data_IF_977694907019
#
_entry.id   IF_977694907019
#
_cell.length_a   1.000
_cell.length_b   1.000
_cell.length_c   1.000
_cell.angle_alpha   90.00
_cell.angle_beta   90.00
_cell.angle_gamma   90.00
#
_symmetry.space_group_name_H-M   'P 1'
#
loop_
_entity.id
_entity.type
_entity.pdbx_description
1 polymer ?
#
# COMPACT_ATOMS: atom_id res chain seq x y z
N UNK A 1 38.31 -79.03 -52.77
CA UNK A 1 36.41 -78.22 -52.31
C UNK A 1 37.10 -77.15 -51.58
N UNK A 2 37.03 -76.30 -52.02
CA UNK A 2 37.95 -74.93 -51.47
C UNK A 2 36.36 -74.04 -51.58
N UNK A 3 36.58 -73.27 -49.58
CA UNK A 3 35.09 -72.43 -49.27
C UNK A 3 35.72 -71.72 -49.36
N UNK A 4 35.04 -70.38 -50.26
CA UNK A 4 35.46 -68.59 -50.11
C UNK A 4 34.66 -68.03 -49.05
N UNK A 5 35.21 -67.92 -47.76
CA UNK A 5 34.30 -67.01 -47.00
C UNK A 5 34.52 -65.37 -47.27
N UNK A 6 32.84 -65.09 -47.68
CA UNK A 6 32.54 -63.62 -48.09
C UNK A 6 32.57 -62.97 -46.54
N UNK A 7 33.21 -61.96 -46.27
CA UNK A 7 33.13 -60.92 -45.19
C UNK A 7 31.65 -59.46 -45.62
N UNK A 8 30.60 -59.40 -45.27
CA UNK A 8 30.33 -58.34 -45.39
C UNK A 8 30.57 -57.03 -44.47
N UNK A 9 30.72 -56.37 -45.19
CA UNK A 9 30.95 -54.98 -44.24
C UNK A 9 29.72 -53.92 -44.00
N UNK A 10 29.16 -53.94 -42.43
CA UNK A 10 27.70 -53.41 -42.24
C UNK A 10 28.42 -52.22 -41.93
N UNK A 11 27.94 -51.23 -43.01
CA UNK A 11 27.85 -49.94 -43.13
C UNK A 11 26.93 -49.09 -42.34
N UNK A 12 26.76 -48.41 -40.74
CA UNK A 12 26.05 -47.90 -40.30
C UNK A 12 25.67 -46.95 -40.40
N UNK A 13 24.68 -46.66 -41.12
CA UNK A 13 23.99 -45.10 -42.08
C UNK A 13 23.49 -44.73 -40.50
N UNK A 14 23.99 -43.73 -40.13
CA UNK A 14 23.71 -42.82 -38.89
C UNK A 14 22.94 -41.74 -39.18
N UNK A 15 21.21 -42.14 -38.67
CA UNK A 15 19.94 -41.38 -39.35
C UNK A 15 20.04 -39.75 -38.48
N UNK A 16 19.61 -38.30 -39.06
CA UNK A 16 19.78 -37.30 -39.02
C UNK A 16 18.63 -37.25 -37.57
N UNK A 17 18.91 -37.45 -36.40
CA UNK A 17 17.55 -37.11 -34.87
C UNK A 17 17.82 -35.22 -35.33
N UNK A 18 15.92 -35.60 -35.67
CA UNK A 18 15.95 -33.74 -35.85
C UNK A 18 15.14 -33.85 -34.70
N UNK A 19 16.15 -33.00 -33.80
CA UNK A 19 15.65 -32.45 -32.37
C UNK A 19 14.24 -31.30 -32.62
N UNK A 20 13.37 -31.80 -32.18
CA UNK A 20 11.94 -30.46 -32.07
C UNK A 20 12.46 -29.55 -31.30
N UNK A 21 12.58 -28.38 -31.89
CA UNK A 21 13.25 -27.24 -30.95
C UNK A 21 11.91 -26.96 -30.36
N UNK A 22 12.50 -26.70 -28.87
CA UNK A 22 10.72 -26.96 -28.16
C UNK A 22 10.91 -25.32 -28.45
N UNK A 23 9.48 -24.82 -28.59
CA UNK A 23 9.05 -23.67 -28.35
C UNK A 23 9.60 -22.70 -27.23
N UNK A 24 10.36 -21.27 -27.52
CA UNK A 24 11.36 -20.50 -26.59
C UNK A 24 9.87 -20.13 -24.97
N UNK A 25 10.21 -20.47 -23.95
CA UNK A 25 8.98 -19.87 -23.49
C UNK A 25 8.61 -18.49 -23.38
N UNK A 26 7.49 -17.85 -23.19
CA UNK A 26 6.91 -16.63 -24.12
C UNK A 26 7.34 -16.41 -22.82
N UNK A 27 8.27 -15.13 -22.19
CA UNK A 27 8.58 -14.18 -20.88
C UNK A 27 6.93 -13.85 -20.43
N UNK A 28 6.53 -14.25 -19.38
CA UNK A 28 5.12 -13.56 -18.34
C UNK A 28 5.25 -12.06 -19.00
N UNK A 29 4.12 -11.58 -19.67
CA UNK A 29 3.85 -10.20 -19.48
C UNK A 29 3.86 -9.49 -18.62
N UNK A 30 4.81 -8.27 -18.08
CA UNK A 30 4.75 -7.52 -17.19
C UNK A 30 3.39 -7.00 -17.24
N UNK A 31 2.86 -7.61 -15.74
CA UNK A 31 1.58 -6.60 -16.02
C UNK A 31 1.66 -5.34 -15.20
N UNK A 32 0.82 -4.29 -16.31
CA UNK A 32 1.03 -3.02 -15.52
C UNK A 32 0.27 -2.52 -14.57
N UNK A 33 0.99 -2.13 -13.65
CA UNK A 33 0.40 -1.65 -12.10
C UNK A 33 0.16 -0.15 -11.99
N UNK A 34 0.92 0.69 -13.10
CA UNK A 34 1.18 2.28 -12.60
C UNK A 34 -0.28 2.90 -12.58
N UNK A 35 -1.86 2.18 -13.06
CA UNK A 35 -2.86 2.85 -12.73
C UNK A 35 -3.11 2.60 -11.15
N UNK A 36 -3.25 1.28 -10.52
CA UNK A 36 -3.18 1.30 -9.28
C UNK A 36 -1.78 1.73 -8.47
N UNK A 37 -0.85 2.05 -9.10
CA UNK A 37 0.07 2.85 -7.94
C UNK A 37 0.04 4.89 -7.97
N UNK A 38 -0.62 5.09 -9.04
CA UNK A 38 -1.02 6.36 -9.10
C UNK A 38 -2.44 6.60 -7.98
N UNK A 39 -2.98 6.06 -7.66
CA UNK A 39 -4.41 5.74 -6.60
C UNK A 39 -3.58 5.89 -5.25
N UNK A 40 -2.99 4.98 -5.36
CA UNK A 40 -1.61 4.97 -3.99
C UNK A 40 -1.11 6.34 -3.60
N UNK A 41 -0.30 6.35 -4.88
CA UNK A 41 0.28 8.12 -4.64
C UNK A 41 -0.57 9.38 -4.21
N UNK A 42 -1.52 9.39 -4.68
CA UNK A 42 -2.52 10.19 -4.56
C UNK A 42 -3.10 10.37 -2.94
N UNK A 43 -3.66 9.24 -2.27
CA UNK A 43 -3.70 8.98 -0.96
C UNK A 43 -2.65 9.62 -0.43
N UNK A 44 -0.86 8.84 -0.44
CA UNK A 44 -0.05 9.66 0.25
C UNK A 44 0.29 10.75 -0.04
N UNK A 45 0.00 11.60 -0.89
CA UNK A 45 0.10 13.07 -1.05
C UNK A 45 -0.80 13.38 -0.20
N UNK A 46 -2.25 13.34 -0.67
CA UNK A 46 -3.44 13.74 0.15
C UNK A 46 -3.13 13.77 2.08
N UNK A 47 -2.93 12.16 2.61
CA UNK A 47 -2.27 12.49 3.87
C UNK A 47 -0.66 13.44 4.29
N UNK A 48 0.05 13.37 3.41
CA UNK A 48 1.11 14.20 3.66
C UNK A 48 0.96 15.69 4.05
N UNK A 49 -0.25 16.24 2.46
CA UNK A 49 -1.03 17.63 3.23
C UNK A 49 -1.64 17.92 4.00
N UNK A 50 -2.44 16.91 4.71
CA UNK A 50 -2.89 16.81 5.95
C UNK A 50 -1.85 17.00 7.36
N UNK A 51 -0.87 15.78 7.37
CA UNK A 51 -0.14 15.99 8.11
C UNK A 51 0.54 17.51 8.27
N UNK A 52 1.15 18.10 7.03
CA UNK A 52 1.62 19.23 7.17
C UNK A 52 0.82 20.52 7.93
N UNK A 53 -0.17 20.41 7.89
CA UNK A 53 -1.14 21.24 9.07
C UNK A 53 -1.52 20.71 10.21
N UNK A 54 -1.38 19.16 10.25
CA UNK A 54 -2.01 18.83 11.65
C UNK A 54 -1.35 19.04 13.07
N UNK A 55 0.23 19.43 12.65
CA UNK A 55 1.05 19.81 13.98
C UNK A 55 -0.16 21.49 14.27
N UNK A 56 0.05 22.53 13.86
CA UNK A 56 -0.47 23.30 13.95
C UNK A 56 -2.06 23.38 14.67
N UNK A 57 -3.08 21.96 14.21
CA UNK A 57 -4.27 21.91 14.54
C UNK A 57 -3.71 21.35 15.96
N UNK A 58 -3.40 20.47 16.07
CA UNK A 58 -3.24 19.79 17.45
C UNK A 58 -1.98 20.99 18.55
N UNK A 59 -1.51 21.77 18.15
CA UNK A 59 -1.02 22.65 19.17
C UNK A 59 -2.04 23.84 19.79
N UNK A 60 -3.13 23.56 18.74
CA UNK A 60 -4.07 25.09 19.25
C UNK A 60 -5.17 24.10 19.95
N UNK A 61 -5.45 22.28 19.98
CA UNK A 61 -6.27 22.00 20.75
C UNK A 61 -5.40 21.92 22.19
N UNK A 62 -4.02 21.29 22.23
CA UNK A 62 -3.34 20.93 23.47
C UNK A 62 -3.39 22.31 24.33
N UNK A 63 -3.08 23.28 23.73
CA UNK A 63 -3.16 25.04 24.25
C UNK A 63 -4.50 25.35 25.15
N UNK A 64 -5.60 24.29 24.24
CA UNK A 64 -7.14 25.08 24.83
C UNK A 64 -7.05 24.33 26.14
N UNK A 65 -6.68 23.15 25.87
CA UNK A 65 -6.92 22.02 27.06
C UNK A 65 -6.27 22.62 28.26
N UNK A 66 -5.21 23.01 28.13
CA UNK A 66 -4.45 23.88 29.27
C UNK A 66 -4.92 24.67 29.93
N UNK A 67 -5.66 25.72 28.93
CA UNK A 67 -6.18 26.77 29.18
C UNK A 67 -7.38 26.37 30.37
N UNK A 68 -8.08 25.62 29.62
CA UNK A 68 -9.32 24.89 30.77
C UNK A 68 -8.98 24.32 31.51
N UNK A 69 -7.87 23.61 31.44
CA UNK A 69 -7.57 22.68 33.26
C UNK A 69 -7.07 23.87 34.16
N UNK A 70 -6.50 25.12 33.87
CA UNK A 70 -6.44 26.27 34.49
C UNK A 70 -7.83 27.41 34.73
N UNK A 71 -8.39 26.85 34.49
CA UNK A 71 -9.74 27.63 34.65
C UNK A 71 -9.77 29.23 34.10
N UNK A 72 -8.61 29.42 32.61
CA UNK A 72 -8.47 30.14 32.21
C UNK A 72 -9.29 30.03 30.90
N UNK A 73 -10.74 30.20 30.47
CA UNK A 73 -11.30 30.04 29.39
C UNK A 73 -12.92 30.12 29.00
N UNK A 74 -13.10 31.12 28.06
CA UNK A 74 -14.97 31.90 28.15
C UNK A 74 -15.38 30.34 27.49
N UNK A 75 -16.86 29.95 27.47
CA UNK A 75 -17.60 29.15 26.58
C UNK A 75 -17.49 29.36 25.53
N UNK A 76 -17.04 30.27 24.71
CA UNK A 76 -16.42 30.44 23.40
C UNK A 76 -15.76 29.51 23.32
N UNK A 77 -14.72 29.36 23.96
CA UNK A 77 -13.07 29.22 23.38
C UNK A 77 -13.29 27.02 23.90
N UNK A 78 -14.40 27.18 24.17
CA UNK A 78 -14.67 25.63 24.86
C UNK A 78 -15.51 25.19 24.10
N UNK A 79 -16.44 25.88 23.52
CA UNK A 79 -17.36 24.95 22.06
C UNK A 79 -16.32 25.21 20.97
N UNK A 80 -15.61 26.08 20.31
CA UNK A 80 -14.67 26.20 19.24
C UNK A 80 -13.17 25.19 19.49
N UNK A 81 -12.98 24.75 20.89
CA UNK A 81 -12.17 23.61 20.81
C UNK A 81 -12.58 22.42 20.50
N UNK A 82 -13.77 22.10 21.18
CA UNK A 82 -14.74 20.81 20.56
C UNK A 82 -14.59 20.82 19.33
N UNK A 83 -15.11 21.69 18.91
CA UNK A 83 -15.73 21.80 17.13
C UNK A 83 -14.13 21.63 16.61
N UNK A 84 -13.17 22.31 16.94
CA UNK A 84 -12.03 21.75 16.13
C UNK A 84 -11.44 20.21 16.12
N UNK A 85 -11.95 19.76 17.65
CA UNK A 85 -11.66 18.24 17.80
C UNK A 85 -13.06 17.29 16.85
N UNK A 86 -14.12 17.48 16.83
CA UNK A 86 -14.57 17.24 16.24
C UNK A 86 -14.17 17.34 14.34
N UNK A 87 -13.61 18.38 13.71
CA UNK A 87 -13.27 18.53 12.40
C UNK A 87 -11.85 17.57 12.44
N UNK A 88 -10.80 17.57 13.54
CA UNK A 88 -9.51 16.36 13.31
C UNK A 88 -10.09 15.09 13.11
N UNK A 89 -10.55 14.71 13.66
CA UNK A 89 -11.59 13.41 14.19
C UNK A 89 -11.67 13.27 12.45
N UNK A 90 -12.57 13.66 12.13
CA UNK A 90 -13.82 13.84 10.95
C UNK A 90 -12.50 13.80 9.74
N UNK A 91 -11.74 14.55 9.66
CA UNK A 91 -10.83 14.97 8.50
C UNK A 91 -10.12 13.40 8.85
N UNK A 92 -9.46 13.28 9.75
CA UNK A 92 -8.46 11.39 9.77
C UNK A 92 -9.61 10.66 9.10
N UNK A 93 -11.22 10.48 9.90
CA UNK A 93 -11.67 9.27 9.33
C UNK A 93 -11.95 9.35 7.30
N UNK A 94 -11.79 11.01 6.98
CA UNK A 94 -12.19 10.90 5.80
C UNK A 94 -10.83 10.26 4.50
N UNK A 95 -9.61 10.87 5.32
CA UNK A 95 -8.72 9.95 4.99
C UNK A 95 -8.36 8.54 5.41
N UNK A 96 -8.95 7.94 6.15
CA UNK A 96 -9.23 6.65 6.19
C UNK A 96 -10.15 5.74 5.41
N UNK A 97 -11.07 6.33 4.84
CA UNK A 97 -12.17 5.98 3.78
C UNK A 97 -11.32 6.40 2.54
N UNK A 98 -10.74 6.79 2.19
CA UNK A 98 -9.98 7.10 1.22
C UNK A 98 -9.32 5.86 0.80
N UNK A 99 -8.06 5.41 1.77
CA UNK A 99 -7.80 4.59 1.49
C UNK A 99 -8.53 3.12 2.19
N UNK A 100 -9.49 2.90 2.34
CA UNK A 100 -10.54 1.38 2.21
C UNK A 100 -11.31 1.59 0.73
N UNK A 101 -11.08 2.67 0.27
CA UNK A 101 -12.19 2.57 -1.20
C UNK A 101 -10.71 1.97 -1.64
N UNK A 102 -9.72 2.13 -1.85
CA UNK A 102 -8.74 1.55 -2.74
C UNK A 102 -8.79 -0.31 -2.76
N UNK A 103 -8.37 -0.10 -1.17
CA UNK A 103 -8.31 -1.66 -0.20
C UNK A 103 -9.59 -2.31 -1.01
N UNK A 104 -10.67 -1.88 -1.08
CA UNK A 104 -11.81 -2.94 -1.57
C UNK A 104 -11.47 -3.25 -3.19
N UNK A 105 -11.02 -1.76 -4.08
CA UNK A 105 -10.91 -2.21 -5.17
C UNK A 105 -10.22 -2.93 -5.66
N UNK A 106 -8.86 -2.89 -4.70
CA UNK A 106 -7.41 -4.31 -4.92
C UNK A 106 -8.27 -5.68 -4.70
N UNK A 107 -8.98 -5.43 -3.70
CA UNK A 107 -9.22 -7.12 -2.94
C UNK A 107 -10.30 -7.53 -4.00
N UNK A 108 -11.43 -6.54 -5.20
CA UNK A 108 -11.85 -7.16 -6.24
C UNK A 108 -11.32 -7.55 -7.36
N UNK A 109 -9.57 -7.32 -7.51
CA UNK A 109 -8.62 -7.47 -8.79
C UNK A 109 -7.74 -8.26 -8.08
N UNK A 110 -8.26 -10.02 -9.05
CA UNK A 110 -7.37 -11.34 -8.39
C UNK A 110 -5.57 -11.59 -8.50
N UNK A 111 -5.26 -10.28 -9.36
CA UNK A 111 -4.19 -9.85 -9.85
C UNK A 111 -3.25 -8.47 -8.91
N UNK A 112 -3.87 -8.46 -7.82
CA UNK A 112 -3.72 -7.63 -6.61
C UNK A 112 -3.57 -8.06 -5.18
N UNK A 113 -3.64 -9.47 -4.95
CA UNK A 113 -4.09 -9.56 -3.78
C UNK A 113 -3.18 -9.66 -2.74
N UNK A 114 -1.57 -9.58 -3.30
CA UNK A 114 -0.30 -9.10 -2.60
C UNK A 114 -0.50 -7.64 -2.00
N UNK A 115 -0.80 -6.95 -2.79
CA UNK A 115 -0.82 -5.80 -2.60
C UNK A 115 -2.34 -4.87 -2.02
N UNK A 116 -3.52 -5.37 -2.15
CA UNK A 116 -4.42 -5.55 -1.00
C UNK A 116 -4.07 -6.05 0.61
N UNK A 117 -3.66 -7.20 0.84
CA UNK A 117 -3.15 -7.79 2.06
C UNK A 117 -2.13 -6.07 2.64
N UNK A 118 -1.51 -5.75 1.76
CA UNK A 118 -0.07 -5.04 2.42
C UNK A 118 -0.99 -3.39 2.38
N UNK A 119 -1.82 -2.96 1.62
CA UNK A 119 -2.56 -1.95 1.70
C UNK A 119 -3.74 -1.83 3.21
N UNK A 120 -4.22 -3.09 3.56
CA UNK A 120 -5.23 -3.14 4.24
C UNK A 120 -4.08 -2.65 5.84
N UNK A 121 -3.16 -2.87 5.65
CA UNK A 121 -2.20 -2.78 6.95
C UNK A 121 -2.40 -0.89 6.62
N UNK A 122 -1.96 -0.42 5.93
CA UNK A 122 -2.22 1.13 5.74
C UNK A 122 -3.90 1.33 6.55
N UNK A 123 -4.78 1.03 5.99
CA UNK A 123 -5.86 1.40 6.35
C UNK A 123 -6.41 1.12 8.10
N UNK A 124 -5.56 0.04 8.47
CA UNK A 124 -5.36 -0.33 10.03
C UNK A 124 -5.04 0.76 10.90
N UNK A 125 -3.42 1.12 10.50
CA UNK A 125 -2.81 2.07 10.54
C UNK A 125 -3.67 3.52 10.85
N UNK A 126 -4.67 3.94 9.26
CA UNK A 126 -5.15 5.14 9.60
C UNK A 126 -6.33 5.07 10.02
N UNK A 127 -7.09 3.70 10.84
CA UNK A 127 -8.41 3.82 11.75
C UNK A 127 -7.54 3.83 13.31
N UNK A 128 -6.21 3.48 13.10
CA UNK A 128 -5.85 3.34 14.72
C UNK A 128 -5.64 5.00 14.86
N UNK A 129 -4.86 5.82 13.72
CA UNK A 129 -5.03 7.06 13.83
C UNK A 129 -5.91 7.93 14.45
N UNK A 130 -7.63 7.58 13.79
CA UNK A 130 -8.56 8.16 14.17
C UNK A 130 -9.05 7.90 16.06
N UNK A 131 -8.88 6.60 16.33
CA UNK A 131 -8.97 6.05 17.46
C UNK A 131 -8.04 7.03 18.45
N UNK A 132 -6.98 7.26 18.26
CA UNK A 132 -5.71 7.90 19.13
C UNK A 132 -6.40 9.37 19.21
N UNK A 133 -6.68 10.46 18.04
CA UNK A 133 -7.25 11.65 17.98
C UNK A 133 -8.85 11.68 18.76
N UNK A 134 -9.59 10.47 18.97
CA UNK A 134 -10.99 10.92 19.52
C UNK A 134 -10.53 10.37 20.83
N UNK A 135 -9.46 9.97 21.23
CA UNK A 135 -8.71 10.04 22.49
C UNK A 135 -7.84 11.11 23.21
N UNK A 136 -7.71 12.50 22.39
CA UNK A 136 -6.68 13.35 22.83
C UNK A 136 -5.46 12.44 22.51
N UNK A 137 -4.94 11.87 21.83
CA UNK A 137 -3.24 11.32 21.97
C UNK A 137 -3.41 11.56 20.54
N UNK A 138 -2.74 13.55 20.17
CA UNK A 138 -2.57 13.68 18.85
C UNK A 138 -1.10 13.31 18.30
N UNK A 139 -0.22 13.35 19.43
CA UNK A 139 1.52 12.75 18.85
C UNK A 139 1.30 11.36 18.18
N UNK A 140 0.89 10.36 18.70
CA UNK A 140 0.69 9.16 18.72
C UNK A 140 -0.34 8.91 17.44
N UNK A 141 -1.64 9.91 17.32
CA UNK A 141 -2.13 9.75 15.76
C UNK A 141 -1.58 10.29 15.02
N UNK A 142 -0.88 11.07 15.28
CA UNK A 142 0.51 11.74 14.51
C UNK A 142 1.23 10.71 13.64
N UNK A 143 1.88 9.84 14.61
CA UNK A 143 2.79 8.50 14.35
C UNK A 143 1.87 7.25 13.47
N UNK A 144 0.83 7.00 13.70
CA UNK A 144 -0.09 6.37 13.18
C UNK A 144 -0.44 6.73 11.75
N UNK A 145 -0.58 7.78 11.55
CA UNK A 145 -0.71 8.82 10.31
C UNK A 145 0.77 8.36 9.04
N UNK A 146 2.06 8.66 10.14
CA UNK A 146 2.97 8.54 8.85
C UNK A 146 3.17 6.96 8.93
N UNK A 147 2.64 6.08 10.02
CA UNK A 147 3.36 4.35 9.40
C UNK A 147 2.06 4.16 8.09
N UNK A 148 0.76 4.96 8.73
CA UNK A 148 -0.08 4.99 7.34
C UNK A 148 0.63 4.93 5.88
N UNK A 149 1.40 6.46 5.68
CA UNK A 149 1.79 6.57 4.76
C UNK A 149 3.13 5.89 4.12
N UNK A 150 3.97 5.38 5.44
CA UNK A 150 5.09 4.39 4.92
C UNK A 150 4.39 2.96 4.16
N UNK A 151 3.14 1.99 4.97
CA UNK A 151 2.45 1.40 4.31
C UNK A 151 2.27 1.32 2.63
N UNK A 152 1.60 2.84 2.59
CA UNK A 152 0.89 2.69 0.78
C UNK A 152 2.86 3.00 0.48
N UNK A 153 3.68 3.86 0.64
CA UNK A 153 4.81 3.45 -0.29
C UNK A 153 5.51 2.26 -0.11
N UNK A 154 5.30 1.49 0.70
CA UNK A 154 5.64 0.12 0.54
C UNK A 154 4.85 -0.88 -0.59
N UNK A 155 3.36 -0.44 -0.37
CA UNK A 155 2.26 -0.79 -1.39
C UNK A 155 2.89 -0.62 -2.83
N UNK A 156 3.41 0.51 -3.04
CA UNK A 156 3.83 0.85 -4.19
C UNK A 156 5.34 0.18 -4.60
N UNK A 157 6.15 0.05 -3.63
CA UNK A 157 7.20 -0.59 -4.20
C UNK A 157 7.16 -1.94 -4.66
N UNK A 158 5.94 -2.52 -3.82
CA UNK A 158 5.59 -3.90 -4.52
C UNK A 158 5.20 -4.16 -6.14
N UNK A 159 4.62 -2.74 -6.43
CA UNK A 159 4.22 -3.21 -7.64
C UNK A 159 4.87 -2.63 -8.58
N UNK A 160 5.86 -2.31 -8.43
CA UNK A 160 7.60 -1.96 -9.33
C UNK A 160 8.59 -2.92 -9.38
N UNK A 161 8.06 -3.93 -8.61
CA UNK A 161 9.36 -5.20 -8.64
C UNK A 161 8.45 -6.17 -8.81
N UNK A 162 7.46 -5.97 -9.49
CA UNK A 162 6.72 -7.91 -10.08
C UNK A 162 7.12 -7.36 -11.45
#
# INVERSE_FOLDING_TARGET
>A
MMIIASVETYAQKKRPTTTKRRPAATAPAVVDMRPEASQVSEQITIFTKFLYVYGKIVNGLEFAEDQAKRGQVTPEIVAQNRKSKEALVANINGLRVGIEKIVQEFKSNPRMQVQYLKLSYASEAAANAEQLASASRYDEAGQAMVTAIQRMAETMLSMRLM
#
